data_IF_405172527525
#
_entry.id   IF_405172527525
#
_cell.length_a   1.000
_cell.length_b   1.000
_cell.length_c   1.000
_cell.angle_alpha   90.00
_cell.angle_beta   90.00
_cell.angle_gamma   90.00
#
_symmetry.space_group_name_H-M   'P 1'
#
loop_
_entity.id
_entity.type
_entity.pdbx_description
1 polymer ?
#
# COMPACT_ATOMS: atom_id res chain seq x y z
N UNK A 1 13.19 -11.34 56.72
CA UNK A 1 13.58 -10.79 55.40
C UNK A 1 12.65 -9.84 54.89
N UNK A 2 13.06 -8.79 54.64
CA UNK A 2 12.62 -7.62 53.55
C UNK A 2 12.14 -7.97 52.31
N UNK A 3 10.96 -7.84 52.23
CA UNK A 3 11.04 -8.64 50.29
C UNK A 3 11.63 -7.51 49.46
N UNK A 4 11.89 -8.58 48.87
CA UNK A 4 13.34 -7.65 47.63
C UNK A 4 12.14 -7.15 46.84
N UNK A 5 11.71 -5.62 46.06
CA UNK A 5 10.92 -5.12 45.67
C UNK A 5 10.87 -5.88 44.38
N UNK A 6 9.93 -6.38 43.55
CA UNK A 6 10.01 -6.88 42.30
C UNK A 6 10.57 -5.62 41.21
N UNK A 7 11.96 -5.91 40.59
CA UNK A 7 12.05 -5.57 39.67
C UNK A 7 11.00 -5.18 38.47
N UNK A 8 10.23 -4.46 37.89
CA UNK A 8 9.84 -4.55 36.75
C UNK A 8 10.97 -4.88 35.31
N UNK A 9 10.16 -5.94 34.66
CA UNK A 9 11.16 -6.72 33.38
C UNK A 9 11.65 -5.27 33.20
N UNK A 10 13.18 -5.13 32.87
CA UNK A 10 13.80 -3.94 31.86
C UNK A 10 12.87 -4.92 30.33
N UNK A 11 11.66 -3.91 29.99
CA UNK A 11 11.78 -4.39 28.17
C UNK A 11 12.57 -4.11 27.97
N UNK A 12 13.52 -4.44 26.78
CA UNK A 12 14.32 -3.96 25.90
C UNK A 12 13.61 -2.44 25.31
N UNK A 13 13.91 -1.42 25.21
CA UNK A 13 13.08 -0.53 24.49
C UNK A 13 12.77 -1.14 22.81
N UNK A 14 11.80 -1.08 22.96
CA UNK A 14 11.06 -1.22 21.54
C UNK A 14 11.60 -0.05 20.50
N UNK A 15 12.26 -0.80 19.36
CA UNK A 15 13.01 0.03 18.36
C UNK A 15 11.83 0.92 17.39
N UNK A 16 10.74 0.98 17.84
CA UNK A 16 9.42 1.38 17.62
C UNK A 16 8.79 2.72 17.74
N UNK A 17 9.23 2.19 19.44
CA UNK A 17 9.38 3.61 20.37
C UNK A 17 9.83 4.93 20.29
N UNK A 18 11.02 4.32 19.22
CA UNK A 18 11.47 5.69 18.78
C UNK A 18 10.60 6.78 17.93
N UNK A 19 9.70 6.30 17.07
CA UNK A 19 8.41 6.94 16.57
C UNK A 19 7.50 7.83 17.43
N UNK A 20 6.87 8.82 16.26
CA UNK A 20 5.69 9.66 16.66
C UNK A 20 4.52 8.23 16.62
N UNK A 21 3.75 8.48 17.81
CA UNK A 21 2.27 7.74 17.50
C UNK A 21 1.63 7.76 15.90
N UNK A 22 1.27 9.15 15.60
CA UNK A 22 1.00 9.67 14.75
C UNK A 22 1.98 9.02 13.37
N UNK A 23 3.14 8.79 13.58
CA UNK A 23 3.87 8.43 12.34
C UNK A 23 3.89 6.98 12.57
N UNK A 24 4.06 6.23 13.41
CA UNK A 24 3.01 4.41 13.45
C UNK A 24 2.26 4.29 12.64
N UNK A 25 0.97 5.24 13.36
CA UNK A 25 -0.18 5.24 12.53
C UNK A 25 -0.25 4.87 10.93
N UNK A 26 0.52 5.83 10.81
CA UNK A 26 0.62 6.28 9.21
C UNK A 26 1.27 5.33 8.89
N UNK A 27 2.36 4.48 9.19
CA UNK A 27 2.87 2.88 8.75
C UNK A 27 1.96 2.08 8.97
N UNK A 28 1.36 1.62 10.19
CA UNK A 28 0.21 0.55 10.01
C UNK A 28 -0.87 1.01 9.05
N UNK A 29 -0.90 2.10 8.70
CA UNK A 29 -2.39 1.95 7.90
C UNK A 29 -2.07 1.50 6.25
N UNK A 30 -0.57 2.28 5.96
CA UNK A 30 0.09 1.57 4.68
C UNK A 30 0.62 0.59 4.78
N UNK A 31 1.15 -0.16 5.58
CA UNK A 31 1.10 -1.46 5.88
C UNK A 31 0.17 -2.67 5.45
N UNK A 32 -1.00 -2.70 6.86
CA UNK A 32 -2.42 -2.80 6.77
C UNK A 32 -3.28 -2.72 5.28
N UNK A 33 -2.98 -1.42 4.49
CA UNK A 33 -3.54 -1.59 3.19
C UNK A 33 -2.87 -1.90 2.16
N UNK A 34 -1.34 -2.33 1.99
CA UNK A 34 -0.80 -3.50 1.32
C UNK A 34 -0.97 -4.64 1.63
N UNK A 35 -1.65 -5.36 2.73
CA UNK A 35 -1.77 -6.55 3.22
C UNK A 35 -3.18 -6.99 2.07
N UNK A 36 -4.45 -5.82 2.50
CA UNK A 36 -5.61 -6.01 2.01
C UNK A 36 -5.78 -5.89 0.67
N UNK A 37 -4.61 -4.90 -0.10
CA UNK A 37 -4.71 -5.10 -1.88
C UNK A 37 -4.32 -6.34 -2.00
N UNK A 38 -3.09 -6.67 -1.25
CA UNK A 38 -2.65 -8.43 -1.88
C UNK A 38 -3.72 -9.38 -1.74
N UNK A 39 -4.37 -9.49 -0.16
CA UNK A 39 -5.22 -10.31 -0.30
C UNK A 39 -6.51 -10.63 -1.13
N UNK A 40 -6.90 -9.13 -1.32
CA UNK A 40 -7.82 -8.97 -2.61
C UNK A 40 -7.40 -9.15 -3.92
N UNK A 41 -6.12 -9.04 -4.68
CA UNK A 41 -5.63 -9.94 -5.39
C UNK A 41 -5.86 -10.75 -6.01
N UNK A 42 -4.91 -11.33 -4.75
CA UNK A 42 -4.84 -13.41 -4.55
C UNK A 42 -6.31 -13.51 -4.67
N UNK A 43 -7.41 -13.25 -4.30
CA UNK A 43 -8.58 -13.76 -4.55
C UNK A 43 -8.83 -13.09 -6.13
N UNK A 44 -8.91 -12.43 -6.12
CA UNK A 44 -9.26 -11.70 -8.12
C UNK A 44 -8.74 -13.07 -8.86
N UNK A 45 -7.05 -13.44 -8.51
CA UNK A 45 -6.40 -14.26 -9.57
C UNK A 45 -7.42 -15.60 -9.47
N UNK A 46 -7.71 -15.81 -8.25
CA UNK A 46 -8.23 -17.19 -8.27
C UNK A 46 -9.65 -17.15 -8.90
N UNK A 47 -10.88 -16.25 -8.63
CA UNK A 47 -11.67 -16.01 -9.55
C UNK A 47 -12.03 -15.78 -11.23
N UNK A 48 -10.99 -15.26 -11.25
CA UNK A 48 -10.57 -14.95 -12.86
C UNK A 48 -10.08 -16.40 -13.65
N UNK A 49 -9.00 -17.24 -13.08
CA UNK A 49 -8.81 -18.49 -13.69
C UNK A 49 -10.51 -19.27 -13.30
N UNK A 50 -11.21 -19.88 -12.35
CA UNK A 50 -12.29 -20.05 -11.75
C UNK A 50 -13.21 -19.49 -13.02
N UNK A 51 -13.55 -17.59 -13.33
CA UNK A 51 -14.54 -17.44 -14.66
C UNK A 51 -14.50 -17.70 -16.01
N UNK A 52 -12.87 -17.87 -16.22
CA UNK A 52 -12.01 -18.31 -17.14
C UNK A 52 -12.46 -19.76 -17.26
N UNK A 53 -12.21 -20.75 -16.45
CA UNK A 53 -12.79 -22.91 -16.61
C UNK A 53 -13.77 -22.41 -16.80
N UNK A 54 -14.79 -21.97 -16.47
CA UNK A 54 -16.02 -21.87 -16.42
C UNK A 54 -16.87 -21.18 -17.58
N UNK A 55 -16.32 -20.34 -18.14
CA UNK A 55 -16.29 -19.59 -19.52
C UNK A 55 -15.95 -20.31 -20.78
N UNK A 56 -14.57 -20.93 -20.38
CA UNK A 56 -14.13 -21.53 -22.18
C UNK A 56 -15.05 -23.35 -21.55
N UNK A 57 -16.41 -23.46 -21.26
CA UNK A 57 -16.71 -24.96 -20.76
C UNK A 57 -15.45 -26.14 -20.40
N UNK A 58 -14.85 -25.71 -19.80
CA UNK A 58 -13.46 -26.71 -19.05
C UNK A 58 -13.86 -27.30 -17.98
N UNK A 59 -14.76 -26.56 -17.29
CA UNK A 59 -15.56 -27.12 -15.88
C UNK A 59 -15.79 -28.14 -16.24
N UNK A 60 -16.92 -28.57 -17.09
CA UNK A 60 -17.95 -29.62 -17.24
C UNK A 60 -17.13 -30.38 -17.61
N UNK A 61 -15.89 -30.18 -18.10
CA UNK A 61 -14.72 -31.49 -18.21
C UNK A 61 -14.03 -32.44 -17.25
N UNK A 62 -13.51 -31.22 -15.94
CA UNK A 62 -13.69 -31.04 -15.16
C UNK A 62 -14.51 -32.16 -14.28
N UNK A 63 -15.56 -31.59 -14.13
CA UNK A 63 -17.22 -32.29 -13.90
C UNK A 63 -17.01 -33.64 -14.02
N UNK A 64 -16.90 -34.16 -15.32
CA UNK A 64 -17.17 -35.29 -15.70
C UNK A 64 -16.07 -36.61 -15.32
N UNK A 65 -15.15 -35.65 -14.71
CA UNK A 65 -14.14 -37.23 -14.61
C UNK A 65 -14.73 -37.21 -12.53
N UNK A 66 -15.77 -36.55 -12.08
CA UNK A 66 -16.73 -37.31 -10.82
C UNK A 66 -16.69 -35.84 -10.05
N UNK A 67 -16.94 -36.03 -8.98
CA UNK A 67 -17.40 -34.94 -7.92
C UNK A 67 -15.65 -34.50 -7.36
N UNK A 68 -14.74 -35.81 -6.75
CA UNK A 68 -14.16 -35.57 -6.70
C UNK A 68 -12.58 -34.43 -7.14
N UNK A 69 -12.55 -34.24 -8.41
CA UNK A 69 -11.97 -33.63 -9.38
C UNK A 69 -12.06 -32.33 -8.97
N UNK A 70 -13.77 -31.69 -8.80
CA UNK A 70 -14.21 -30.85 -8.13
C UNK A 70 -12.98 -30.04 -6.37
N UNK A 71 -13.66 -31.17 -5.93
CA UNK A 71 -13.42 -31.01 -4.97
C UNK A 71 -11.61 -30.85 -4.42
N UNK A 72 -10.74 -31.37 -5.43
CA UNK A 72 -9.40 -31.16 -5.08
C UNK A 72 -9.18 -29.86 -5.38
N UNK A 73 -9.61 -29.27 -6.86
CA UNK A 73 -9.26 -28.29 -7.07
C UNK A 73 -9.34 -26.71 -6.32
N UNK A 74 -10.85 -27.03 -5.56
CA UNK A 74 -11.00 -26.34 -4.38
C UNK A 74 -10.25 -26.38 -3.14
N UNK A 75 -9.97 -27.68 -2.89
CA UNK A 75 -8.70 -27.57 -1.81
C UNK A 75 -7.65 -27.01 -2.53
N UNK A 76 -7.47 -27.70 -3.23
CA UNK A 76 -5.64 -27.08 -3.76
C UNK A 76 -5.79 -25.42 -3.70
N UNK A 77 -7.14 -24.87 -4.23
CA UNK A 77 -7.28 -22.99 -4.28
C UNK A 77 -6.86 -22.55 -3.05
N UNK A 78 -7.44 -23.22 -2.00
CA UNK A 78 -7.63 -22.97 -0.56
C UNK A 78 -6.08 -23.23 0.58
N UNK A 79 -5.49 -24.21 0.00
CA UNK A 79 -4.45 -24.93 0.27
C UNK A 79 -3.44 -23.81 -0.29
N UNK A 80 -2.94 -23.70 -1.72
CA UNK A 80 -2.89 -22.46 -2.46
C UNK A 80 -2.71 -20.78 -1.73
N UNK A 81 -3.92 -20.83 -1.34
CA UNK A 81 -4.41 -19.19 -0.73
C UNK A 81 -3.60 -19.27 0.75
N UNK A 82 -3.80 -20.25 1.69
CA UNK A 82 -2.88 -20.43 2.89
C UNK A 82 -1.29 -20.60 2.82
N UNK A 83 -0.84 -21.03 1.94
CA UNK A 83 0.21 -20.93 1.58
C UNK A 83 0.80 -19.56 0.92
N UNK A 84 0.53 -18.81 0.40
CA UNK A 84 0.32 -17.47 0.04
C UNK A 84 0.12 -16.54 0.92
N UNK A 85 -0.59 -16.47 2.13
CA UNK A 85 -1.11 -15.38 2.80
C UNK A 85 0.13 -15.94 4.22
N UNK A 86 0.78 -17.20 4.59
CA UNK A 86 2.08 -17.87 4.90
C UNK A 86 2.99 -16.78 4.76
N UNK A 87 3.52 -17.28 3.59
CA UNK A 87 4.49 -16.42 2.67
C UNK A 87 4.24 -14.98 3.04
N UNK A 88 3.41 -14.40 2.73
CA UNK A 88 3.29 -12.78 2.69
C UNK A 88 3.97 -12.48 4.00
N UNK A 89 3.13 -13.16 5.32
CA UNK A 89 3.29 -12.93 6.10
C UNK A 89 4.86 -12.86 7.01
N UNK A 90 5.47 -13.91 6.43
CA UNK A 90 6.83 -13.84 6.60
C UNK A 90 7.60 -13.03 5.96
N UNK A 91 7.42 -12.97 4.64
CA UNK A 91 7.75 -11.81 3.94
C UNK A 91 7.73 -10.30 4.47
N UNK A 92 7.10 -9.41 5.30
CA UNK A 92 6.41 -9.47 5.78
C UNK A 92 6.93 -9.11 7.40
N UNK A 93 7.50 -9.93 7.85
CA UNK A 93 7.76 -9.79 8.83
C UNK A 93 9.22 -8.68 9.29
N UNK A 94 8.22 -7.84 10.41
CA UNK A 94 9.21 -6.52 10.45
C UNK A 94 9.16 -5.52 9.35
N UNK A 95 8.43 -5.75 8.72
CA UNK A 95 7.84 -5.40 7.81
C UNK A 95 7.55 -2.82 8.47
N UNK A 96 6.76 -3.15 9.18
CA UNK A 96 6.43 -1.71 9.85
C UNK A 96 7.79 -0.99 10.32
N UNK A 97 8.42 -1.75 10.97
CA UNK A 97 9.78 -1.14 11.30
C UNK A 97 10.37 -0.81 9.99
N UNK A 98 10.66 -1.18 8.96
CA UNK A 98 11.44 -0.99 8.26
C UNK A 98 10.59 0.19 6.96
N UNK A 99 9.41 0.23 7.47
CA UNK A 99 8.98 1.16 6.49
C UNK A 99 8.66 2.41 7.53
N UNK A 100 9.01 2.53 8.36
CA UNK A 100 9.05 3.91 9.98
C UNK A 100 10.87 3.97 9.04
N UNK A 101 11.24 3.25 9.20
CA UNK A 101 12.68 3.63 8.84
C UNK A 101 13.40 4.15 7.53
N UNK A 102 12.52 4.27 6.53
CA UNK A 102 12.00 4.17 5.30
C UNK A 102 11.34 5.76 5.48
N UNK A 103 10.22 5.98 5.79
CA UNK A 103 9.19 7.03 5.47
C UNK A 103 10.05 7.96 6.39
N UNK A 104 10.69 7.95 7.65
CA UNK A 104 11.14 8.82 8.66
C UNK A 104 12.51 8.74 8.97
N UNK A 105 13.44 8.57 8.33
CA UNK A 105 14.87 8.15 8.14
C UNK A 105 15.27 9.26 9.05
N UNK A 106 14.96 10.77 8.69
CA UNK A 106 15.42 12.17 9.49
C UNK A 106 14.72 12.92 10.27
N UNK A 107 14.35 11.63 11.07
CA UNK A 107 13.30 12.31 11.91
C UNK A 107 14.28 13.30 13.21
N UNK A 108 15.25 12.63 13.58
CA UNK A 108 16.39 12.74 14.78
C UNK A 108 16.83 14.54 14.37
N UNK A 109 16.92 14.50 12.76
CA UNK A 109 17.41 15.73 12.43
C UNK A 109 15.66 16.78 12.22
N UNK A 110 14.90 16.40 11.97
CA UNK A 110 13.53 16.75 11.97
C UNK A 110 13.00 17.74 13.36
N UNK A 111 13.14 17.01 14.91
CA UNK A 111 12.94 17.61 15.77
C UNK A 111 14.29 18.65 16.15
N UNK A 112 14.92 18.88 15.43
CA UNK A 112 15.96 20.36 15.64
C UNK A 112 15.25 21.47 14.72
N UNK A 113 14.06 21.59 14.17
CA UNK A 113 13.08 22.34 13.56
C UNK A 113 11.84 21.99 13.97
N UNK A 114 11.59 21.83 14.71
CA UNK A 114 10.37 21.73 15.70
C UNK A 114 9.49 22.92 15.75
N UNK A 115 10.25 23.81 16.40
CA UNK A 115 10.04 25.07 16.95
C UNK A 115 9.29 26.42 15.67
N UNK A 116 9.79 25.52 14.24
CA UNK A 116 9.18 26.45 13.22
C UNK A 116 8.08 26.49 12.49
N UNK A 117 7.02 25.91 13.22
CA UNK A 117 5.58 25.48 12.66
C UNK A 117 5.18 26.40 11.51
N UNK A 118 5.14 27.97 11.85
CA UNK A 118 4.68 28.63 10.66
C UNK A 118 5.79 28.60 9.43
N UNK A 119 6.78 28.13 9.25
CA UNK A 119 7.70 27.66 7.86
C UNK A 119 7.43 26.33 7.35
N UNK A 120 7.27 25.40 8.52
CA UNK A 120 6.46 24.28 7.58
C UNK A 120 5.19 24.36 7.09
N UNK A 121 4.14 25.01 7.67
CA UNK A 121 3.14 25.50 7.55
C UNK A 121 3.15 26.30 6.02
N UNK A 122 4.12 27.63 5.47
CA UNK A 122 4.42 27.82 4.60
C UNK A 122 4.81 26.90 3.61
N UNK A 123 5.63 25.92 3.89
CA UNK A 123 6.49 25.19 2.97
C UNK A 123 5.63 24.00 2.83
N UNK A 124 4.14 24.13 3.43
CA UNK A 124 3.18 22.73 3.27
C UNK A 124 2.35 23.44 2.06
N UNK A 125 1.82 24.39 2.11
CA UNK A 125 1.16 25.39 1.41
C UNK A 125 2.06 25.56 0.32
N UNK A 126 3.49 25.87 0.06
CA UNK A 126 3.98 26.04 -1.45
C UNK A 126 4.13 24.41 -2.41
N UNK A 127 4.22 23.53 -1.58
CA UNK A 127 4.32 22.09 -1.66
C UNK A 127 3.27 21.91 -2.56
N UNK A 128 1.66 21.62 -2.06
CA UNK A 128 0.49 21.68 -2.49
C UNK A 128 0.24 22.37 -3.37
N UNK A 129 0.25 23.89 -3.56
CA UNK A 129 0.59 24.22 -5.02
C UNK A 129 1.42 23.85 -6.20
N UNK A 130 2.77 23.47 -5.64
CA UNK A 130 3.35 23.04 -6.33
C UNK A 130 2.54 21.66 -7.31
N UNK A 131 1.96 20.81 -6.40
CA UNK A 131 1.34 19.38 -7.18
C UNK A 131 0.28 19.59 -7.42
N UNK A 132 -0.53 20.66 -7.24
CA UNK A 132 -1.40 21.08 -8.20
C UNK A 132 -1.23 21.62 -9.67
N UNK A 133 -0.26 21.98 -9.67
CA UNK A 133 0.02 22.83 -10.87
C UNK A 133 0.69 22.08 -11.24
N UNK A 134 1.60 20.63 -10.85
CA UNK A 134 1.92 19.88 -11.84
C UNK A 134 0.72 19.16 -12.35
N UNK A 135 -0.05 18.67 -11.45
CA UNK A 135 -1.05 17.33 -11.98
C UNK A 135 -2.07 18.34 -13.11
N UNK A 136 -2.22 19.94 -13.16
CA UNK A 136 -3.35 20.20 -13.63
C UNK A 136 -2.54 20.16 -14.79
N UNK A 137 -1.39 21.03 -15.32
CA UNK A 137 -0.22 21.24 -16.28
C UNK A 137 -0.56 19.74 -17.00
N UNK A 138 -0.37 18.74 -16.22
CA UNK A 138 -0.18 17.07 -16.70
C UNK A 138 -1.64 16.86 -17.40
N UNK A 139 -2.47 17.19 -16.76
CA UNK A 139 -3.95 17.13 -17.38
C UNK A 139 -4.25 18.00 -18.58
N UNK A 140 -3.57 18.94 -18.77
CA UNK A 140 -3.80 20.11 -20.04
C UNK A 140 -3.07 19.75 -20.97
N UNK A 141 -1.92 19.12 -20.78
CA UNK A 141 -0.42 18.81 -21.55
C UNK A 141 -1.35 17.41 -22.01
N UNK A 142 -2.04 16.25 -21.78
CA UNK A 142 -2.62 15.10 -22.26
C UNK A 142 -3.13 15.75 -23.50
N UNK A 143 -3.12 14.87 -24.56
CA UNK A 143 -3.34 15.51 -25.80
C UNK A 143 -5.39 14.81 -25.71
N UNK A 144 -6.23 15.11 -26.78
CA UNK A 144 -7.75 14.63 -26.63
C UNK A 144 -7.58 13.37 -26.85
N UNK A 145 -6.96 11.76 -27.56
CA UNK A 145 -6.77 11.21 -27.72
C UNK A 145 -6.38 10.32 -26.79
N UNK A 146 -6.25 10.63 -25.43
CA UNK A 146 -5.62 10.50 -24.25
C UNK A 146 -6.84 9.92 -23.61
N UNK A 147 -8.23 10.99 -23.72
CA UNK A 147 -9.24 10.97 -23.03
C UNK A 147 -10.32 10.20 -23.79
N UNK A 148 -10.40 9.99 -24.72
CA UNK A 148 -10.85 9.01 -25.38
C UNK A 148 -10.40 7.45 -25.01
N UNK A 149 -9.14 7.09 -25.36
CA UNK A 149 -8.66 5.79 -25.13
C UNK A 149 -9.32 5.90 -23.53
N UNK A 150 -9.13 6.64 -22.40
CA UNK A 150 -9.30 6.49 -21.35
C UNK A 150 -11.04 5.83 -21.21
N UNK A 151 -11.89 6.72 -21.66
CA UNK A 151 -13.30 6.43 -21.57
C UNK A 151 -13.73 5.09 -21.99
N UNK A 152 -13.24 5.00 -23.43
CA UNK A 152 -12.89 3.64 -23.98
C UNK A 152 -12.85 2.22 -23.41
N UNK A 153 -11.02 2.57 -22.35
CA UNK A 153 -10.79 1.82 -21.72
C UNK A 153 -11.82 1.29 -20.72
N UNK A 154 -12.49 2.48 -19.98
CA UNK A 154 -13.36 2.02 -19.18
C UNK A 154 -14.61 1.54 -19.44
N UNK A 155 -15.19 1.91 -20.43
CA UNK A 155 -16.03 0.82 -21.11
C UNK A 155 -16.09 -0.48 -21.63
N UNK A 156 -14.82 -0.53 -21.81
CA UNK A 156 -14.56 -2.49 -22.34
C UNK A 156 -14.35 -3.12 -20.70
N UNK A 157 -13.76 -2.54 -19.91
CA UNK A 157 -13.49 -2.87 -19.09
C UNK A 157 -14.90 -3.52 -17.80
N UNK A 158 -15.87 -2.19 -18.22
CA UNK A 158 -17.45 -2.23 -17.80
C UNK A 158 -18.24 -3.52 -18.05
N UNK A 159 -18.21 -3.03 -19.62
CA UNK A 159 -19.27 -4.23 -20.25
C UNK A 159 -18.33 -5.63 -20.27
N UNK A 160 -17.09 -6.34 -20.07
CA UNK A 160 -16.48 -7.59 -20.61
C UNK A 160 -15.99 -8.05 -19.36
N UNK A 161 -15.59 -7.27 -18.53
CA UNK A 161 -15.28 -7.99 -17.02
C UNK A 161 -15.96 -9.20 -16.66
N UNK A 162 -16.13 -10.13 -16.23
CA UNK A 162 -16.49 -11.11 -15.34
C UNK A 162 -16.16 -10.97 -14.17
N UNK A 163 -16.67 -11.27 -13.25
CA UNK A 163 -16.47 -10.82 -11.63
C UNK A 163 -15.20 -11.00 -10.71
N UNK A 164 -14.29 -12.24 -11.54
CA UNK A 164 -13.71 -12.09 -10.94
C UNK A 164 -12.30 -10.90 -11.31
N UNK A 165 -12.09 -10.71 -12.73
CA UNK A 165 -11.22 -9.78 -13.54
C UNK A 165 -11.83 -8.24 -12.79
N UNK A 166 -12.64 -8.26 -11.97
CA UNK A 166 -13.20 -7.09 -11.45
C UNK A 166 -12.52 -7.18 -9.92
N UNK A 167 -13.20 -8.05 -9.00
CA UNK A 167 -12.17 -8.05 -8.01
C UNK A 167 -10.80 -7.94 -8.57
N UNK A 168 -10.04 -8.72 -9.25
CA UNK A 168 -8.37 -8.47 -9.79
C UNK A 168 -8.27 -6.85 -9.99
N UNK A 169 -8.98 -6.37 -10.78
CA UNK A 169 -8.67 -5.11 -11.08
C UNK A 169 -8.93 -3.91 -9.97
N UNK A 170 -10.22 -3.92 -9.04
CA UNK A 170 -9.51 -3.51 -7.77
C UNK A 170 -8.88 -3.53 -6.91
N UNK A 171 -8.60 -4.87 -6.46
CA UNK A 171 -6.93 -5.51 -5.77
C UNK A 171 -5.46 -4.75 -6.61
N UNK A 172 -5.71 -4.39 -8.01
CA UNK A 172 -4.59 -3.79 -8.57
C UNK A 172 -4.78 -2.62 -8.45
N UNK A 173 -5.95 -1.39 -8.64
CA UNK A 173 -6.28 -0.06 -8.24
C UNK A 173 -5.14 0.37 -7.03
N UNK A 174 -5.77 -0.40 -5.76
CA UNK A 174 -5.47 -0.46 -4.47
C UNK A 174 -3.97 -0.39 -4.38
N UNK A 175 -3.44 -1.54 -4.88
CA UNK A 175 -1.74 -1.21 -5.11
C UNK A 175 -1.58 0.40 -5.52
N UNK A 176 -2.56 1.02 -6.55
CA UNK A 176 -1.85 2.24 -7.21
C UNK A 176 -1.78 3.15 -6.56
N UNK A 177 -3.45 3.05 -5.61
CA UNK A 177 -3.40 4.34 -4.56
C UNK A 177 -2.60 4.15 -3.24
N UNK A 178 -2.01 2.89 -2.75
CA UNK A 178 -1.23 2.82 -1.92
C UNK A 178 -0.18 3.53 -2.32
N UNK A 179 0.63 3.27 -3.32
CA UNK A 179 1.96 3.16 -3.93
C UNK A 179 1.78 5.10 -4.06
N UNK A 180 0.61 5.49 -4.41
CA UNK A 180 0.77 7.07 -4.53
C UNK A 180 1.00 7.54 -3.33
N UNK A 181 -0.02 7.36 -2.19
CA UNK A 181 -0.22 7.90 -0.71
C UNK A 181 1.46 7.82 -0.19
N UNK A 182 1.95 6.59 -0.56
CA UNK A 182 3.61 5.95 0.26
C UNK A 182 4.53 6.69 -0.28
N UNK A 183 4.42 7.20 -2.19
CA UNK A 183 5.37 7.95 -2.94
C UNK A 183 5.22 9.81 -2.41
N UNK A 184 3.89 9.96 -2.09
CA UNK A 184 3.37 11.08 -1.47
C UNK A 184 4.07 11.81 0.03
N UNK A 185 3.61 10.96 0.81
CA UNK A 185 4.53 11.05 2.11
C UNK A 185 6.21 10.82 2.12
N UNK A 186 6.83 10.01 1.72
CA UNK A 186 8.39 9.79 1.41
C UNK A 186 8.16 11.24 0.51
N UNK A 187 8.20 12.08 -0.30
CA UNK A 187 8.60 13.10 -0.97
C UNK A 187 8.23 14.15 -0.12
N UNK A 188 7.03 14.54 0.49
CA UNK A 188 6.91 15.27 1.16
C UNK A 188 8.17 15.09 2.64
N UNK A 189 8.12 14.18 3.12
CA UNK A 189 8.98 14.18 4.58
C UNK A 189 10.44 14.74 3.89
N UNK A 190 11.18 14.25 2.82
CA UNK A 190 12.36 14.21 1.98
C UNK A 190 12.27 16.05 1.54
N UNK A 191 11.33 16.20 0.95
CA UNK A 191 10.83 17.56 0.08
C UNK A 191 11.09 18.65 1.38
N UNK A 192 10.33 18.44 2.21
CA UNK A 192 10.21 19.38 3.81
C UNK A 192 11.20 19.29 4.22
N UNK A 193 11.90 18.33 4.34
CA UNK A 193 13.58 17.90 5.04
C UNK A 193 15.10 18.92 4.04
N UNK A 194 14.81 18.98 3.01
CA UNK A 194 15.35 19.20 1.69
C UNK A 194 15.73 21.16 1.64
N UNK A 195 14.28 21.36 1.77
CA UNK A 195 13.99 22.87 1.94
C UNK A 195 14.53 23.39 3.32
N UNK A 196 13.94 22.54 4.37
CA UNK A 196 14.73 23.36 5.63
C UNK A 196 16.00 23.34 6.17
N UNK A 197 17.21 22.14 5.82
CA UNK A 197 18.07 22.12 5.57
C UNK A 197 18.75 23.01 5.02
N UNK A 198 18.70 24.14 3.51
CA UNK A 198 18.80 25.17 2.54
C UNK A 198 19.00 26.08 3.39
N UNK A 199 16.95 26.57 4.28
CA UNK A 199 17.22 27.46 4.61
C UNK A 199 17.97 28.16 6.31
N UNK A 200 18.18 26.84 6.53
CA UNK A 200 18.76 26.97 8.04
C UNK A 200 20.86 27.07 7.49
N UNK A 201 21.02 26.90 6.43
CA UNK A 201 22.82 27.47 6.26
C UNK A 201 22.51 28.73 5.55
N UNK A 202 21.28 29.23 5.03
CA UNK A 202 21.62 30.54 5.06
C UNK A 202 21.65 31.81 6.07
N UNK A 203 20.70 31.18 7.31
CA UNK A 203 20.97 32.15 8.25
C UNK A 203 22.38 31.14 9.25
#
# INVERSE_FOLDING_TARGET
MPRKARKAPTRDADPLDQYSTWDLRIAKLIYYSIIVASAVTILGIWLTIIGWLVESGRWDIVMSWGPGAGALIIVGIIVLHLFLLVLFYVLFRGGILKLCQRLFKDRVLAKKYEDYSTLRLLIAVTLVGVYIFLITLLVVILPSFFWEFVANFWINIVFKFNPGEWVLFIGLVLFIIVMLVYLGFALWNHGVFAVLKRVKRIE
#
